data_IF_391918234030
#
_entry.id   IF_391918234030
#
_cell.length_a   1.000
_cell.length_b   1.000
_cell.length_c   1.000
_cell.angle_alpha   90.00
_cell.angle_beta   90.00
_cell.angle_gamma   90.00
#
_symmetry.space_group_name_H-M   'P 1'
#
loop_
_entity.id
_entity.type
_entity.pdbx_description
1 polymer ?
#
# COMPACT_ATOMS: atom_id res chain seq x y z
N UNK A 1 15.08 21.31 42.03
CA UNK A 1 14.60 21.70 41.22
C UNK A 1 14.36 21.37 39.93
N UNK A 2 13.51 20.62 39.65
CA UNK A 2 13.49 20.09 38.25
C UNK A 2 12.58 20.97 37.22
N UNK A 3 13.25 21.25 36.24
CA UNK A 3 11.69 21.52 34.78
C UNK A 3 12.64 21.03 33.73
N UNK A 4 12.80 19.44 33.51
CA UNK A 4 12.95 19.52 32.19
C UNK A 4 11.53 19.28 31.57
N UNK A 5 11.67 20.33 30.62
CA UNK A 5 11.10 20.46 29.49
C UNK A 5 10.33 19.18 28.89
N UNK A 6 9.22 18.22 28.75
CA UNK A 6 8.90 17.31 28.14
C UNK A 6 8.00 17.85 27.12
N UNK A 7 9.12 18.05 25.86
CA UNK A 7 8.53 17.92 24.56
C UNK A 7 9.02 16.32 24.01
N UNK A 8 7.72 15.40 23.82
CA UNK A 8 7.99 14.66 22.83
C UNK A 8 7.25 15.22 21.85
N UNK A 9 7.57 14.42 20.79
CA UNK A 9 6.62 13.98 20.05
C UNK A 9 6.86 12.14 19.67
N UNK A 10 5.53 11.70 20.54
CA UNK A 10 5.73 9.80 20.40
C UNK A 10 5.34 9.33 18.38
N UNK A 11 6.30 9.52 18.01
CA UNK A 11 6.50 9.01 16.75
C UNK A 11 5.78 7.92 16.51
N UNK A 12 5.27 7.23 17.44
CA UNK A 12 5.19 6.12 17.34
C UNK A 12 3.37 5.38 17.14
N UNK A 13 2.81 6.31 16.41
CA UNK A 13 1.40 5.74 15.20
C UNK A 13 1.45 6.18 14.14
N UNK A 14 1.81 4.72 13.45
CA UNK A 14 1.31 4.64 12.01
C UNK A 14 0.23 4.89 11.89
N UNK A 15 -0.89 5.24 12.77
CA UNK A 15 -2.10 5.97 12.77
C UNK A 15 -3.00 4.36 12.32
N UNK A 16 -2.56 3.36 12.79
CA UNK A 16 -3.36 1.94 13.02
C UNK A 16 -4.64 2.27 13.71
N UNK A 17 -5.58 2.00 13.17
CA UNK A 17 -6.68 1.76 14.21
C UNK A 17 -6.52 1.34 15.85
N UNK A 18 -7.40 2.01 16.46
CA UNK A 18 -7.07 1.23 18.12
C UNK A 18 -8.07 -0.40 17.97
N UNK A 19 -8.20 -1.13 17.21
CA UNK A 19 -8.67 -2.27 17.16
C UNK A 19 -7.72 -3.70 16.56
N UNK A 20 -6.12 -2.33 15.66
CA UNK A 20 -5.11 -3.50 15.92
C UNK A 20 -4.51 -4.07 16.85
N UNK A 21 -4.54 -5.26 16.88
CA UNK A 21 -4.29 -6.59 18.48
C UNK A 21 -2.48 -6.43 18.19
N UNK A 22 -1.85 -6.17 19.09
CA UNK A 22 -0.60 -6.58 19.49
C UNK A 22 -0.07 -7.57 20.53
N UNK A 23 0.93 -8.55 19.59
CA UNK A 23 1.45 -9.74 20.07
C UNK A 23 2.73 -9.57 21.14
N UNK A 24 3.17 -10.52 21.30
CA UNK A 24 5.05 -10.94 21.29
C UNK A 24 5.03 -11.78 20.87
N UNK A 25 6.11 -11.09 19.93
CA UNK A 25 6.94 -12.34 19.27
C UNK A 25 7.89 -13.59 20.24
N UNK A 26 7.38 -14.83 19.77
CA UNK A 26 7.85 -16.15 20.24
C UNK A 26 8.29 -17.27 19.25
N UNK A 27 9.36 -16.59 18.17
CA UNK A 27 9.33 -17.37 16.95
C UNK A 27 8.56 -17.84 15.68
N UNK A 28 8.95 -18.47 14.97
CA UNK A 28 8.53 -18.46 13.67
C UNK A 28 7.11 -19.33 13.82
N UNK A 29 6.95 -20.17 14.24
CA UNK A 29 5.82 -20.99 14.19
C UNK A 29 4.60 -20.00 15.19
N UNK A 30 5.18 -19.74 16.39
CA UNK A 30 3.89 -18.59 17.13
C UNK A 30 3.65 -17.69 15.75
N UNK A 31 4.29 -17.04 15.07
CA UNK A 31 4.11 -15.93 14.37
C UNK A 31 3.27 -16.46 13.33
N UNK A 32 3.44 -17.85 12.86
CA UNK A 32 2.23 -18.07 11.61
C UNK A 32 0.97 -19.05 12.36
N UNK A 33 0.92 -19.20 13.63
CA UNK A 33 -0.95 -19.27 14.55
C UNK A 33 -1.29 -18.20 14.24
N UNK A 34 -0.68 -16.81 14.94
CA UNK A 34 -1.34 -15.95 15.46
C UNK A 34 -1.57 -15.28 13.57
N UNK A 35 -1.09 -15.68 12.55
CA UNK A 35 -1.25 -14.86 11.15
C UNK A 35 -2.22 -15.51 10.35
N UNK A 36 -2.71 -16.94 10.96
CA UNK A 36 -3.28 -17.12 10.07
C UNK A 36 -4.76 -17.00 11.08
N UNK A 37 -4.95 -16.98 12.42
CA UNK A 37 -6.01 -16.71 13.33
C UNK A 37 -6.45 -15.40 13.10
N UNK A 38 -5.27 -14.54 13.11
CA UNK A 38 -6.18 -13.12 12.66
C UNK A 38 -6.27 -12.53 11.04
N UNK A 39 -5.89 -13.77 10.13
CA UNK A 39 -6.29 -13.94 8.91
C UNK A 39 -8.23 -14.39 8.57
N UNK A 40 -7.86 -15.65 9.40
CA UNK A 40 -9.90 -15.63 9.60
C UNK A 40 -10.59 -15.15 10.34
N UNK A 41 -9.80 -14.41 11.45
CA UNK A 41 -10.87 -13.16 12.01
C UNK A 41 -10.84 -11.80 10.90
N UNK A 42 -10.13 -11.63 10.23
CA UNK A 42 -10.35 -10.46 8.76
C UNK A 42 -11.35 -11.15 8.09
N UNK A 43 -11.15 -12.30 7.81
CA UNK A 43 -11.91 -12.34 6.41
C UNK A 43 -13.48 -13.25 6.71
N UNK A 44 -13.81 -13.71 7.83
CA UNK A 44 -14.64 -13.58 9.06
C UNK A 44 -15.35 -12.18 8.73
N UNK A 45 -14.66 -11.13 9.52
CA UNK A 45 -14.93 -9.77 9.23
C UNK A 45 -15.75 -9.14 8.00
N UNK A 46 -14.95 -9.45 7.05
CA UNK A 46 -15.34 -8.79 5.88
C UNK A 46 -16.34 -9.77 5.53
N UNK A 47 -16.51 -11.09 5.54
CA UNK A 47 -18.00 -12.18 5.21
C UNK A 47 -19.20 -11.23 6.13
N UNK A 48 -19.32 -11.46 7.11
CA UNK A 48 -20.37 -10.45 7.84
C UNK A 48 -20.47 -9.40 7.86
N UNK A 49 -19.58 -8.20 7.31
CA UNK A 49 -20.04 -6.73 6.99
C UNK A 49 -20.85 -6.80 5.67
N UNK A 50 -20.75 -7.91 4.81
CA UNK A 50 -21.68 -8.28 3.31
C UNK A 50 -22.91 -8.50 3.66
N UNK A 51 -23.09 -9.11 4.77
CA UNK A 51 -24.42 -10.07 4.98
C UNK A 51 -24.84 -8.71 5.96
N UNK A 52 -24.89 -8.27 6.72
CA UNK A 52 -25.40 -6.77 7.40
C UNK A 52 -25.92 -5.95 5.94
N UNK A 53 -25.24 -5.54 5.18
CA UNK A 53 -25.52 -4.78 4.26
C UNK A 53 -26.67 -5.31 2.81
N UNK A 54 -26.84 -7.00 3.02
CA UNK A 54 -27.84 -7.22 2.63
C UNK A 54 -29.35 -7.25 3.48
N UNK A 55 -29.40 -7.28 4.32
CA UNK A 55 -30.76 -7.71 5.77
C UNK A 55 -31.40 -6.15 5.78
N UNK A 56 -30.24 -4.99 6.31
CA UNK A 56 -30.74 -3.53 6.20
C UNK A 56 -31.94 -3.53 5.46
N UNK A 57 -31.76 -3.88 3.69
CA UNK A 57 -32.72 -3.42 2.89
C UNK A 57 -34.35 -4.01 3.18
N UNK A 58 -34.57 -4.97 4.59
CA UNK A 58 -35.61 -5.65 4.32
C UNK A 58 -36.40 -5.92 5.64
N UNK A 59 -35.44 -5.21 6.97
CA UNK A 59 -36.23 -5.29 8.07
C UNK A 59 -35.61 -4.06 8.77
N UNK A 60 -36.23 -2.97 9.18
CA UNK A 60 -35.79 -1.89 10.06
C UNK A 60 -35.65 -2.05 11.62
N UNK A 61 -34.46 -2.84 11.81
CA UNK A 61 -34.21 -3.19 13.22
C UNK A 61 -32.57 -3.52 13.29
N UNK A 62 -33.04 -1.83 13.61
CA UNK A 62 -31.26 -1.57 14.71
C UNK A 62 -31.07 -2.45 15.72
N UNK A 63 -30.17 -3.51 15.01
CA UNK A 63 -29.21 -3.79 16.11
C UNK A 63 -27.71 -4.09 15.98
N UNK A 64 -27.27 -2.51 16.13
CA UNK A 64 -25.89 -2.23 16.16
C UNK A 64 -25.09 -3.08 16.68
N UNK A 65 -24.71 -4.19 16.54
CA UNK A 65 -23.64 -5.18 17.55
C UNK A 65 -22.02 -4.35 17.22
N UNK A 66 -21.21 -4.19 18.04
CA UNK A 66 -20.23 -3.35 18.26
C UNK A 66 -19.16 -3.57 16.97
N UNK A 67 -19.28 -2.29 16.27
CA UNK A 67 -18.43 -2.44 15.53
C UNK A 67 -17.19 -2.49 15.52
N UNK A 68 -16.84 -3.94 15.10
CA UNK A 68 -15.39 -4.49 15.63
C UNK A 68 -14.53 -4.08 14.21
N UNK A 69 -13.98 -3.07 14.38
CA UNK A 69 -13.18 -2.02 13.03
C UNK A 69 -12.23 -2.99 12.45
N UNK A 70 -12.90 -3.85 11.56
CA UNK A 70 -12.05 -4.67 10.70
C UNK A 70 -10.79 -4.28 10.48
N UNK A 71 -9.60 -5.07 10.79
CA UNK A 71 -8.21 -4.39 9.83
C UNK A 71 -7.54 -5.66 9.33
N UNK A 72 -7.05 -5.35 8.25
CA UNK A 72 -5.69 -5.98 7.84
C UNK A 72 -3.87 -5.69 8.40
N UNK A 73 -4.20 -5.30 9.63
CA UNK A 73 -2.84 -5.04 10.44
C UNK A 73 -2.45 -5.78 11.62
N UNK A 74 -1.49 -6.48 12.10
CA UNK A 74 -1.33 -6.85 13.69
C UNK A 74 0.22 -6.62 13.74
N UNK A 75 0.21 -6.29 15.16
CA UNK A 75 1.52 -6.21 15.46
C UNK A 75 2.45 -7.12 16.52
N UNK A 76 3.98 -7.11 16.29
CA UNK A 76 4.52 -7.79 17.11
C UNK A 76 5.38 -7.14 17.61
N UNK A 77 5.98 -7.38 19.17
CA UNK A 77 7.19 -6.82 20.04
C UNK A 77 8.28 -7.81 20.01
N UNK A 78 9.33 -7.17 19.07
CA UNK A 78 10.12 -7.91 18.42
C UNK A 78 11.71 -7.28 18.72
N UNK A 79 12.73 -7.46 18.91
CA UNK A 79 14.06 -7.19 19.10
C UNK A 79 14.72 -7.35 17.51
N UNK A 80 15.58 -6.28 17.34
CA UNK A 80 16.16 -5.73 16.42
C UNK A 80 16.71 -7.19 15.77
N UNK A 81 17.50 -7.95 16.58
CA UNK A 81 18.53 -8.96 16.59
C UNK A 81 17.05 -9.95 16.06
N UNK A 82 16.13 -10.68 16.81
CA UNK A 82 15.17 -11.60 16.09
C UNK A 82 14.86 -10.84 14.72
N UNK A 83 14.42 -9.86 14.41
CA UNK A 83 14.01 -9.22 13.33
C UNK A 83 14.99 -9.40 12.32
N UNK A 84 15.85 -9.42 12.81
CA UNK A 84 16.97 -9.53 11.57
C UNK A 84 17.43 -10.77 11.25
N UNK A 85 17.05 -11.78 11.89
CA UNK A 85 17.44 -13.27 11.69
C UNK A 85 15.90 -13.73 10.90
N UNK A 86 14.85 -13.77 11.69
CA UNK A 86 13.82 -14.35 11.14
C UNK A 86 13.07 -13.57 10.01
N UNK A 87 13.28 -12.33 9.60
CA UNK A 87 12.86 -11.82 8.32
C UNK A 87 13.71 -11.52 7.50
N UNK A 88 14.90 -11.49 7.87
CA UNK A 88 15.77 -10.50 6.62
C UNK A 88 16.94 -11.57 6.54
N UNK A 89 17.50 -12.50 7.25
CA UNK A 89 17.81 -13.78 7.45
C UNK A 89 17.86 -14.60 6.05
N UNK A 90 19.01 -15.87 5.51
CA UNK A 90 18.80 -16.57 5.10
C UNK A 90 17.79 -17.15 4.93
N UNK A 91 17.27 -17.78 5.82
CA UNK A 91 16.64 -18.91 6.49
C UNK A 91 15.09 -17.89 7.17
N UNK A 92 14.63 -16.57 6.22
CA UNK A 92 13.83 -15.79 6.55
C UNK A 92 12.16 -16.22 6.04
N UNK A 93 11.28 -15.77 7.40
CA UNK A 93 9.73 -16.41 7.02
C UNK A 93 9.42 -15.49 5.55
N UNK A 94 8.50 -16.65 4.65
CA UNK A 94 8.33 -16.05 3.51
C UNK A 94 7.02 -15.58 3.44
N UNK A 95 7.23 -13.99 3.10
CA UNK A 95 6.62 -13.18 3.48
C UNK A 95 5.07 -13.06 2.12
N UNK A 96 5.28 -13.66 1.41
CA UNK A 96 4.56 -13.93 0.33
C UNK A 96 2.97 -13.16 0.35
N UNK A 97 2.19 -13.66 1.71
CA UNK A 97 1.11 -13.60 2.42
C UNK A 97 1.25 -11.99 2.84
N UNK A 98 2.48 -11.20 3.15
CA UNK A 98 2.16 -10.23 3.98
C UNK A 98 3.31 -8.75 3.87
N UNK A 99 3.12 -7.55 4.31
CA UNK A 99 3.89 -6.65 4.17
C UNK A 99 4.25 -6.13 5.39
N UNK A 100 5.70 -5.86 5.78
CA UNK A 100 6.23 -5.69 7.08
C UNK A 100 6.53 -4.08 7.18
N UNK A 101 6.73 -3.66 8.24
CA UNK A 101 7.41 -2.27 8.62
C UNK A 101 7.75 -2.85 10.09
N UNK A 102 9.01 -2.28 10.24
CA UNK A 102 9.33 -2.30 11.33
C UNK A 102 10.49 -1.68 11.87
N UNK A 103 10.27 -0.71 13.25
CA UNK A 103 10.94 0.21 13.90
C UNK A 103 11.55 -0.47 15.20
N UNK A 104 13.05 -0.31 14.72
CA UNK A 104 14.38 -0.52 15.88
C UNK A 104 14.08 0.40 17.13
N UNK A 105 13.83 1.27 16.87
CA UNK A 105 13.84 1.71 18.36
C UNK A 105 12.27 1.53 19.50
N UNK A 106 11.46 1.07 18.77
CA UNK A 106 10.36 0.93 19.51
C UNK A 106 9.61 -0.71 19.36
N UNK A 107 10.84 -1.47 19.00
CA UNK A 107 10.67 -2.99 18.86
C UNK A 107 9.86 -3.62 18.20
N UNK A 108 9.21 -2.69 17.24
CA UNK A 108 7.83 -2.88 17.06
C UNK A 108 8.03 -3.41 15.75
N UNK A 109 6.80 -4.61 15.07
CA UNK A 109 6.61 -5.03 13.87
C UNK A 109 5.50 -4.73 13.65
N UNK A 110 5.08 -4.31 12.37
CA UNK A 110 3.90 -4.03 12.02
C UNK A 110 3.41 -5.06 10.72
N UNK A 111 2.52 -6.13 10.46
CA UNK A 111 2.32 -6.56 9.79
C UNK A 111 0.71 -6.24 9.19
N UNK A 112 0.99 -6.19 7.97
CA UNK A 112 0.14 -5.75 6.93
C UNK A 112 -0.52 -7.49 6.41
N UNK A 113 -1.72 -8.12 6.23
CA UNK A 113 -2.04 -9.09 5.80
C UNK A 113 -2.92 -9.05 4.25
N UNK A 114 -1.84 -9.27 3.48
CA UNK A 114 -2.35 -8.94 2.08
C UNK A 114 -3.85 -10.10 1.45
N UNK A 115 -4.68 -9.17 1.11
CA UNK A 115 -6.00 -9.64 0.74
C UNK A 115 -5.89 -10.21 -0.66
N UNK A 116 -6.77 -11.34 -0.85
CA UNK A 116 -7.02 -11.42 -2.60
C UNK A 116 -6.83 -10.08 -3.32
N UNK A 117 -8.31 -9.64 -2.65
CA UNK A 117 -8.50 -8.17 -3.63
C UNK A 117 -7.22 -7.38 -4.15
N UNK A 118 -6.65 -7.24 -2.45
CA UNK A 118 -5.31 -6.05 -2.63
C UNK A 118 -4.04 -7.12 -3.75
N UNK A 119 -4.44 -7.87 -3.93
CA UNK A 119 -3.13 -8.58 -4.73
C UNK A 119 -3.51 -8.52 -6.29
N UNK A 120 -4.99 -8.72 -6.45
CA UNK A 120 -5.67 -8.83 -7.73
C UNK A 120 -5.37 -7.04 -8.25
N UNK A 121 -5.40 -6.01 -7.58
CA UNK A 121 -5.72 -4.69 -7.81
C UNK A 121 -3.87 -4.58 -7.93
N UNK A 122 -3.14 -5.07 -7.10
CA UNK A 122 -1.60 -4.66 -7.27
C UNK A 122 -0.70 -5.38 -8.26
N UNK A 123 -1.69 -6.15 -8.90
CA UNK A 123 -1.37 -7.44 -9.98
C UNK A 123 -1.46 -6.57 -11.47
N UNK A 124 -2.97 -6.15 -11.52
CA UNK A 124 -3.55 -5.51 -12.52
C UNK A 124 -2.46 -3.84 -13.05
N UNK A 125 -2.06 -2.95 -11.85
CA UNK A 125 -1.46 -1.77 -12.06
C UNK A 125 0.21 -2.07 -12.74
N UNK A 126 0.51 -3.66 -12.12
CA UNK A 126 2.25 -3.69 -12.31
C UNK A 126 1.83 -4.09 -13.95
N UNK A 127 0.54 -4.92 -14.72
CA UNK A 127 0.55 -5.21 -15.93
C UNK A 127 0.30 -4.25 -16.80
N UNK A 128 -0.47 -3.12 -16.12
CA UNK A 128 -0.87 -1.81 -16.89
C UNK A 128 0.46 -0.77 -16.90
N UNK A 129 1.52 -0.87 -16.13
CA UNK A 129 2.74 -0.37 -16.37
C UNK A 129 3.94 -0.74 -17.22
N UNK A 130 3.83 -2.33 -16.80
CA UNK A 130 4.27 -2.99 -18.41
C UNK A 130 3.87 -3.24 -19.58
N UNK A 131 2.36 -2.83 -19.96
CA UNK A 131 2.05 -2.51 -20.88
C UNK A 131 2.28 -1.34 -21.72
N UNK A 132 2.55 -0.32 -20.94
CA UNK A 132 3.08 0.96 -21.65
C UNK A 132 4.36 1.21 -21.25
N UNK A 133 5.10 0.18 -20.69
CA UNK A 133 6.52 0.22 -20.67
C UNK A 133 6.92 -0.87 -22.10
N UNK A 134 6.01 -1.70 -22.57
CA UNK A 134 6.33 -2.59 -23.57
C UNK A 134 5.92 -1.58 -24.54
N UNK A 135 5.40 -0.68 -24.87
CA UNK A 135 4.69 0.15 -25.90
C UNK A 135 6.26 1.12 -26.20
N UNK A 136 7.34 1.54 -25.41
CA UNK A 136 8.43 2.50 -25.39
C UNK A 136 9.55 1.19 -25.94
N UNK A 137 9.31 0.06 -25.53
CA UNK A 137 10.44 -1.15 -26.13
C UNK A 137 11.26 -0.79 -24.37
N UNK A 138 10.81 -0.30 -23.39
CA UNK A 138 11.06 0.08 -22.26
C UNK A 138 10.84 -1.14 -21.02
N UNK A 139 10.23 -2.37 -21.61
CA UNK A 139 10.20 -3.82 -20.19
C UNK A 139 11.29 -4.12 -19.28
N UNK A 140 12.34 -4.39 -20.10
CA UNK A 140 13.67 -4.42 -19.42
C UNK A 140 14.42 -3.61 -18.73
N UNK A 141 14.06 -1.77 -19.18
CA UNK A 141 14.59 -0.98 -18.42
C UNK A 141 14.44 -0.54 -16.76
N UNK A 142 13.85 -0.94 -16.31
CA UNK A 142 13.10 -1.11 -14.74
C UNK A 142 13.81 -2.32 -13.80
N UNK A 143 13.48 -1.80 -12.28
CA UNK A 143 13.48 -3.09 -11.42
C UNK A 143 12.33 -3.32 -10.72
N UNK A 144 12.01 -4.10 -10.12
CA UNK A 144 10.24 -4.04 -9.62
C UNK A 144 11.43 -4.81 -7.93
N UNK A 145 10.82 -3.58 -7.05
CA UNK A 145 11.19 -3.78 -6.42
C UNK A 145 9.77 -4.00 -4.49
N UNK A 146 9.25 -5.56 -5.16
CA UNK A 146 8.30 -6.10 -4.57
C UNK A 146 9.08 -6.72 -3.05
N UNK A 147 8.31 -6.56 -2.51
CA UNK A 147 8.57 -6.98 -0.66
C UNK A 147 9.95 -6.28 -0.44
N UNK A 148 10.74 -5.68 -1.15
CA UNK A 148 12.00 -5.09 -0.84
C UNK A 148 12.12 -4.54 0.70
N UNK A 149 12.47 -4.57 1.36
CA UNK A 149 13.06 -3.70 3.03
C UNK A 149 14.02 -2.30 2.29
N UNK A 150 13.01 -1.06 2.30
CA UNK A 150 13.49 -0.08 2.17
C UNK A 150 13.84 0.48 3.73
N UNK A 151 14.99 0.96 4.01
CA UNK A 151 15.43 2.25 5.10
C UNK A 151 14.82 3.36 5.06
N UNK A 152 13.97 3.68 5.50
CA UNK A 152 12.81 4.97 6.01
C UNK A 152 13.43 5.45 6.78
N UNK A 153 14.46 5.84 6.99
CA UNK A 153 14.65 6.48 8.58
C UNK A 153 14.77 5.91 9.73
N UNK A 154 15.87 4.52 9.87
CA UNK A 154 15.70 3.69 10.55
C UNK A 154 14.71 2.98 10.61
N UNK A 155 13.87 2.69 9.77
CA UNK A 155 12.47 2.05 9.87
C UNK A 155 12.48 1.21 8.58
N UNK A 156 12.68 -0.40 8.40
CA UNK A 156 12.17 -1.51 7.23
C UNK A 156 11.02 -1.21 6.87
N UNK A 157 10.65 -0.72 6.05
CA UNK A 157 9.09 -0.63 5.44
C UNK A 157 9.41 -1.14 3.97
N UNK A 158 8.00 -2.46 3.96
CA UNK A 158 8.09 -2.81 2.38
C UNK A 158 6.70 -1.94 1.63
N UNK A 159 6.88 -1.82 0.41
CA UNK A 159 5.75 -1.48 -0.27
C UNK A 159 5.02 -2.44 -0.88
N UNK A 160 4.11 -2.04 -1.22
CA UNK A 160 2.89 -3.01 -1.58
C UNK A 160 3.55 -3.81 -3.44
N UNK A 161 3.56 -2.89 -4.18
CA UNK A 161 4.45 -2.81 -5.52
C UNK A 161 5.58 -1.52 -5.39
N UNK A 162 6.78 -1.54 -5.76
CA UNK A 162 7.63 -0.52 -6.38
C UNK A 162 8.23 -0.89 -7.43
N UNK A 163 8.54 0.07 -8.49
CA UNK A 163 9.34 0.59 -9.63
C UNK A 163 10.88 1.17 -9.68
N UNK A 164 11.80 1.10 -9.77
CA UNK A 164 12.22 2.10 -10.36
C UNK A 164 13.56 1.55 -11.62
N UNK A 165 14.46 2.38 -12.14
CA UNK A 165 15.29 2.45 -13.27
C UNK A 165 15.98 1.17 -13.24
N UNK A 166 16.51 0.51 -13.87
CA UNK A 166 17.74 -0.32 -13.88
C UNK A 166 19.48 0.27 -13.82
N UNK A 167 19.28 1.41 -14.99
CA UNK A 167 20.75 2.03 -14.44
C UNK A 167 20.54 3.26 -13.96
N UNK A 168 20.96 3.53 -13.01
CA UNK A 168 20.74 4.57 -11.93
C UNK A 168 21.58 5.73 -12.13
N UNK A 169 21.06 7.39 -12.45
CA UNK A 169 22.87 7.92 -12.80
C UNK A 169 23.92 8.14 -11.46
N UNK A 170 24.90 8.20 -12.19
CA UNK A 170 26.20 8.30 -11.25
C UNK A 170 26.01 8.58 -9.57
N UNK A 171 26.52 7.64 -8.69
CA UNK A 171 26.06 8.51 -7.20
C UNK A 171 25.07 8.39 -6.48
N UNK A 172 24.04 7.54 -7.47
CA UNK A 172 22.58 6.97 -6.74
C UNK A 172 22.41 5.81 -6.39
N UNK A 173 22.00 5.58 -5.21
CA UNK A 173 21.73 4.15 -4.90
C UNK A 173 20.60 3.44 -5.55
N UNK A 174 20.29 2.27 -6.26
CA UNK A 174 19.40 1.65 -6.67
C UNK A 174 18.44 1.79 -5.54
N UNK A 175 17.00 2.67 -5.98
CA UNK A 175 15.57 2.86 -5.13
C UNK A 175 14.93 2.62 -5.86
N UNK A 176 13.66 2.94 -5.51
CA UNK A 176 12.01 2.88 -6.27
C UNK A 176 11.91 4.11 -6.61
N UNK A 177 11.75 4.54 -7.43
CA UNK A 177 11.53 6.28 -8.14
C UNK A 177 9.48 5.94 -8.55
N UNK A 178 9.12 4.78 -8.20
CA UNK A 178 7.48 5.06 -7.75
C UNK A 178 6.97 4.08 -7.31
N UNK A 179 6.46 4.07 -5.83
CA UNK A 179 5.86 3.48 -5.28
C UNK A 179 4.11 2.75 -5.53
N UNK A 180 3.74 1.99 -5.21
CA UNK A 180 1.89 1.81 -4.89
C UNK A 180 1.78 1.02 -3.36
N UNK A 181 1.01 1.63 -2.94
CA UNK A 181 0.38 1.08 -1.37
C UNK A 181 -1.50 1.02 -1.92
N UNK A 182 -1.62 -0.14 -1.62
CA UNK A 182 -3.12 -0.63 -1.67
C UNK A 182 -4.00 -0.37 -0.74
N UNK A 183 -4.93 0.00 -0.08
CA UNK A 183 -5.65 0.46 0.84
C UNK A 183 -6.98 -0.15 0.60
N UNK A 184 -7.22 -1.59 1.34
CA UNK A 184 -9.03 -2.41 1.37
C UNK A 184 -9.55 -2.02 2.97
N UNK A 185 -8.88 -2.73 3.71
CA UNK A 185 -9.36 -2.17 4.95
C UNK A 185 -8.86 -0.75 5.87
N UNK A 186 -7.49 -0.71 5.58
CA UNK A 186 -6.88 0.91 5.83
C UNK A 186 -7.47 2.17 5.54
N UNK A 187 -7.70 2.69 6.55
CA UNK A 187 -8.08 3.95 6.54
C UNK A 187 -7.53 5.01 5.17
N UNK A 188 -7.96 5.95 5.13
CA UNK A 188 -7.69 6.98 3.85
C UNK A 188 -6.51 8.08 4.35
N UNK A 189 -6.26 7.96 5.92
CA UNK A 189 -5.27 8.57 6.92
C UNK A 189 -3.87 7.52 6.81
N UNK A 190 -4.58 6.67 6.95
CA UNK A 190 -3.29 5.50 7.02
C UNK A 190 -2.49 5.84 5.23
N UNK A 191 -3.18 5.30 4.88
CA UNK A 191 -2.36 5.39 3.52
C UNK A 191 -2.53 6.94 3.19
N UNK A 192 -2.13 7.90 3.52
CA UNK A 192 -2.17 9.52 3.19
C UNK A 192 -0.41 9.65 4.03
N UNK A 193 -0.53 9.22 4.92
CA UNK A 193 0.65 9.19 5.78
C UNK A 193 1.51 8.08 5.25
N UNK A 194 1.55 7.02 4.44
CA UNK A 194 2.43 5.80 3.92
C UNK A 194 2.68 7.06 2.55
N UNK A 195 2.19 7.93 1.89
CA UNK A 195 2.48 8.45 1.23
C UNK A 195 3.34 9.39 1.54
N UNK A 196 3.18 10.36 2.20
CA UNK A 196 4.19 11.11 3.05
C UNK A 196 5.35 10.50 3.28
N UNK A 197 5.17 9.08 4.04
CA UNK A 197 6.34 8.52 4.15
C UNK A 197 7.59 8.32 2.72
N UNK A 198 6.57 7.64 1.92
CA UNK A 198 7.52 7.17 1.00
C UNK A 198 7.75 8.69 0.08
N UNK A 199 7.31 9.58 -0.33
CA UNK A 199 7.51 10.63 -0.63
C UNK A 199 9.04 11.28 -0.05
N UNK A 200 8.87 11.66 1.02
CA UNK A 200 10.18 12.44 2.11
C UNK A 200 11.17 12.16 1.73
N UNK A 201 11.92 13.20 1.01
CA UNK A 201 13.57 13.46 0.82
C UNK A 201 14.48 12.55 1.54
N UNK A 202 14.26 12.78 2.56
CA UNK A 202 15.17 12.06 3.92
C UNK A 202 14.53 10.78 4.36
N UNK A 203 13.57 10.52 3.88
CA UNK A 203 13.06 9.14 3.78
C UNK A 203 13.08 8.04 3.09
N UNK A 204 11.97 7.84 2.38
CA UNK A 204 11.32 6.99 1.14
C UNK A 204 12.14 7.19 -0.17
N UNK A 205 12.27 8.60 -0.37
CA UNK A 205 12.66 9.19 -1.91
C UNK A 205 12.07 9.04 -2.67
N UNK A 206 11.36 8.28 -2.94
CA UNK A 206 10.21 7.92 -4.31
C UNK A 206 9.98 9.58 -5.04
N UNK A 207 9.67 9.21 -6.23
CA UNK A 207 9.40 10.40 -7.16
C UNK A 207 7.74 10.83 -7.10
N UNK A 208 7.12 9.32 -7.53
CA UNK A 208 5.46 9.39 -6.98
C UNK A 208 5.11 8.20 -6.32
N UNK A 209 4.15 8.58 -5.67
CA UNK A 209 3.69 7.23 -4.65
C UNK A 209 1.95 7.42 -5.45
N UNK A 210 1.63 6.39 -5.55
CA UNK A 210 0.86 5.70 -6.29
C UNK A 210 -0.09 5.05 -4.64
N UNK A 211 -1.42 5.75 -4.27
CA UNK A 211 -2.50 5.45 -3.10
C UNK A 211 -3.94 4.83 -4.05
N UNK A 212 -3.90 3.28 -3.73
CA UNK A 212 -5.42 2.83 -3.96
C UNK A 212 -6.43 2.59 -2.99
N UNK A 213 -7.47 3.43 -3.09
CA UNK A 213 -8.59 3.25 -1.79
C UNK A 213 -9.46 2.22 -2.24
N UNK A 214 -9.64 0.85 -2.03
CA UNK A 214 -11.07 -0.03 -2.68
C UNK A 214 -12.09 0.42 -1.61
N UNK A 215 -13.62 0.81 -1.71
CA UNK A 215 -14.73 0.68 -1.00
C UNK A 215 -14.98 -1.08 -1.01
N UNK A 216 -15.00 -1.06 0.65
CA UNK A 216 -15.58 -2.71 1.04
C UNK A 216 -17.05 -2.82 0.56
N UNK A 217 -18.24 -1.93 0.23
CA UNK A 217 -19.46 -1.78 0.34
C UNK A 217 -20.06 -1.60 -0.82
N UNK A 218 -19.49 -1.25 -1.78
CA UNK A 218 -19.54 -0.54 -3.60
C UNK A 218 -19.00 -0.85 -4.22
N UNK A 219 -18.70 -1.57 -5.70
CA UNK A 219 -17.62 -1.71 -6.64
C UNK A 219 -17.43 -0.28 -6.77
N UNK A 220 -16.18 0.35 -6.07
CA UNK A 220 -15.78 1.42 -6.19
C UNK A 220 -14.17 1.83 -5.53
N UNK A 221 -13.24 2.34 -6.59
CA UNK A 221 -12.24 2.67 -6.17
C UNK A 221 -11.71 3.48 -6.22
N UNK A 222 -10.41 4.23 -5.85
CA UNK A 222 -10.13 5.64 -5.94
C UNK A 222 -8.56 5.51 -6.02
N UNK A 223 -7.74 5.74 -7.20
CA UNK A 223 -6.49 5.83 -7.70
C UNK A 223 -6.24 7.26 -7.64
N UNK A 224 -5.01 7.46 -6.81
CA UNK A 224 -4.60 9.08 -6.26
C UNK A 224 -3.14 9.13 -6.42
N UNK A 225 -2.43 10.02 -6.90
CA UNK A 225 -1.15 10.03 -7.36
C UNK A 225 -0.57 11.13 -6.13
N UNK A 226 0.83 11.29 -6.06
CA UNK A 226 1.28 11.48 -5.13
C UNK A 226 3.10 12.24 -5.41
N UNK A 227 2.78 13.44 -5.13
CA UNK A 227 4.20 13.74 -5.10
C UNK A 227 5.24 14.45 -4.81
N UNK A 228 6.29 14.83 -4.11
CA UNK A 228 6.69 16.06 -3.52
C UNK A 228 6.44 16.87 -3.57
N UNK A 229 6.25 18.05 -2.97
CA UNK A 229 6.02 19.73 -2.95
C UNK A 229 7.40 20.38 -1.64
N UNK A 230 8.14 20.28 -3.12
CA UNK A 230 9.47 21.30 -2.04
C UNK A 230 9.47 22.46 -1.64
N UNK A 231 8.28 22.86 -2.10
CA UNK A 231 7.64 23.97 -1.26
C UNK A 231 7.38 24.14 -0.08
N UNK A 232 6.60 23.35 0.29
CA UNK A 232 6.01 23.38 1.92
C UNK A 232 6.64 21.80 2.21
N UNK A 233 7.37 21.10 1.88
CA UNK A 233 7.93 19.83 2.92
C UNK A 233 6.88 18.58 3.02
N UNK A 234 6.06 18.56 1.98
CA UNK A 234 5.17 17.41 2.48
C UNK A 234 4.33 16.72 1.09
N UNK A 235 3.61 15.27 1.20
CA UNK A 235 3.37 15.09 -0.10
C UNK A 235 1.99 15.50 -0.37
N UNK A 236 2.32 16.16 -1.67
CA UNK A 236 1.03 16.89 -2.42
C UNK A 236 0.06 15.52 -3.56
N UNK A 237 -1.21 15.34 -2.86
CA UNK A 237 -1.94 14.99 -4.02
C UNK A 237 -2.18 15.54 -5.62
N UNK A 238 -1.90 15.21 -6.43
CA UNK A 238 -1.71 15.80 -7.92
C UNK A 238 -2.56 15.59 -8.64
N UNK A 239 -3.30 14.61 -8.56
CA UNK A 239 -4.01 13.46 -9.48
C UNK A 239 -5.22 12.80 -8.57
N UNK A 240 -6.58 12.55 -8.75
CA UNK A 240 -7.39 12.00 -8.26
C UNK A 240 -8.44 11.12 -9.53
N UNK A 241 -8.25 10.11 -9.54
CA UNK A 241 -9.34 9.01 -10.41
C UNK A 241 -10.51 8.31 -9.13
N UNK A 242 -11.39 8.36 -9.89
CA UNK A 242 -12.52 7.71 -9.22
C UNK A 242 -13.12 6.75 -10.32
N UNK A 243 -13.21 5.32 -9.65
CA UNK A 243 -13.57 4.39 -10.51
C UNK A 243 -15.10 3.58 -9.82
N UNK A 244 -15.88 3.43 -10.40
CA UNK A 244 -17.16 3.32 -9.75
C UNK A 244 -18.04 2.25 -10.91
N UNK A 245 -19.10 1.71 -10.33
CA UNK A 245 -19.66 0.68 -11.02
C UNK A 245 -21.59 0.87 -10.44
N UNK A 246 -22.62 1.29 -11.31
CA UNK A 246 -23.97 1.74 -10.66
C UNK A 246 -24.28 0.21 -10.22
N UNK A 247 -25.45 0.50 -10.33
CA UNK A 247 -26.71 -0.77 -10.19
C UNK A 247 -27.06 -1.64 -11.37
N UNK A 248 -26.92 -0.76 -12.58
CA UNK A 248 -27.33 -0.80 -13.71
C UNK A 248 -25.60 -1.60 -14.44
N UNK A 249 -24.71 -2.16 -13.55
CA UNK A 249 -22.94 -2.83 -14.24
C UNK A 249 -22.48 -1.79 -14.96
N UNK A 250 -23.09 -0.35 -15.30
CA UNK A 250 -22.25 0.68 -15.64
C UNK A 250 -21.14 1.18 -15.02
N UNK A 251 -19.82 0.96 -15.49
CA UNK A 251 -18.89 1.50 -15.42
C UNK A 251 -18.65 2.74 -15.49
N UNK A 252 -18.85 4.00 -14.59
CA UNK A 252 -18.24 4.96 -14.74
C UNK A 252 -16.35 5.46 -14.15
N UNK A 253 -16.43 6.37 -14.82
CA UNK A 253 -14.43 6.87 -14.73
C UNK A 253 -14.29 8.28 -14.88
N UNK A 254 -13.53 8.87 -13.93
CA UNK A 254 -13.27 10.38 -13.23
C UNK A 254 -11.95 10.31 -13.16
N UNK A 255 -11.17 11.28 -13.87
CA UNK A 255 -10.05 12.34 -13.64
C UNK A 255 -9.13 11.40 -14.07
N UNK A 256 -9.40 10.37 -15.23
CA UNK A 256 -8.09 9.67 -16.11
C UNK A 256 -7.91 10.50 -17.12
N UNK A 257 -6.96 9.93 -18.21
CA UNK A 257 -6.03 8.76 -17.73
C UNK A 257 -4.81 8.72 -16.70
N UNK A 258 -4.34 7.65 -16.06
CA UNK A 258 -3.32 8.30 -14.87
C UNK A 258 -2.14 8.17 -15.55
N UNK A 259 -1.11 9.44 -15.10
CA UNK A 259 0.07 9.38 -15.91
C UNK A 259 1.26 9.59 -14.63
N UNK A 260 1.87 9.08 -15.04
CA UNK A 260 3.34 8.93 -14.64
C UNK A 260 4.43 9.86 -15.53
N UNK A 261 5.01 11.00 -15.27
CA UNK A 261 6.21 11.55 -16.12
C UNK A 261 7.16 10.73 -16.36
N UNK A 262 7.88 10.77 -17.50
CA UNK A 262 8.99 9.21 -17.93
C UNK A 262 10.19 9.55 -16.96
N UNK A 263 10.57 10.97 -16.66
CA UNK A 263 11.65 11.79 -15.92
C UNK A 263 11.76 10.77 -14.44
N UNK A 264 10.58 10.97 -14.00
CA UNK A 264 10.10 10.42 -12.40
C UNK A 264 10.17 8.61 -12.79
N UNK A 265 9.71 8.29 -13.68
CA UNK A 265 10.45 7.00 -13.16
C UNK A 265 11.83 6.43 -13.24
N UNK A 266 12.60 6.76 -14.51
CA UNK A 266 13.84 6.61 -15.19
C UNK A 266 14.61 7.90 -15.01
N UNK A 267 14.69 8.74 -14.06
CA UNK A 267 15.65 9.78 -13.66
C UNK A 267 16.52 10.30 -14.28
N UNK A 268 15.64 10.29 -15.81
CA UNK A 268 16.15 11.09 -16.97
C UNK A 268 15.23 11.54 -17.84
N UNK A 269 15.88 12.42 -19.01
CA UNK A 269 14.90 12.93 -19.55
C UNK A 269 14.89 11.67 -21.14
N UNK A 270 13.40 11.71 -21.52
CA UNK A 270 13.38 11.12 -22.99
C UNK A 270 14.84 11.51 -23.94
N UNK A 271 15.07 10.05 -24.38
CA UNK A 271 16.46 10.28 -25.36
C UNK A 271 15.70 10.25 -26.78
N UNK A 272 14.37 9.64 -26.62
CA UNK A 272 14.18 9.12 -28.16
C UNK A 272 12.52 9.51 -28.26
N UNK A 273 12.20 9.83 -29.72
CA UNK A 273 10.49 9.94 -29.81
C UNK A 273 9.55 9.12 -29.17
N UNK A 274 10.12 7.97 -29.12
CA UNK A 274 9.36 6.45 -28.38
C UNK A 274 9.25 6.61 -27.24
N UNK A 275 10.12 7.33 -26.47
CA UNK A 275 9.86 7.27 -25.02
C UNK A 275 9.03 8.51 -24.28
N UNK A 276 8.09 8.28 -24.14
CA UNK A 276 6.79 9.46 -23.43
C UNK A 276 7.12 9.27 -21.63
N UNK A 277 5.98 9.66 -21.32
CA UNK A 277 5.09 9.49 -20.07
C UNK A 277 4.64 8.43 -20.03
N UNK A 278 4.35 7.71 -18.78
CA UNK A 278 3.64 6.42 -19.04
C UNK A 278 1.98 6.71 -18.91
N UNK A 279 1.34 6.38 -19.49
CA UNK A 279 -0.11 6.79 -19.86
C UNK A 279 -0.39 4.92 -19.46
N UNK A 280 -1.45 5.07 -18.29
CA UNK A 280 -2.55 4.13 -17.81
C UNK A 280 -3.46 4.83 -17.97
N UNK A 281 -4.47 4.00 -19.29
CA UNK A 281 -5.53 4.65 -20.25
C UNK A 281 -6.78 4.24 -19.84
N UNK A 282 -7.73 4.85 -19.48
CA UNK A 282 -9.20 4.18 -18.93
C UNK A 282 -9.79 3.02 -18.97
N UNK A 283 -9.42 2.20 -19.93
CA UNK A 283 -9.20 0.99 -19.94
C UNK A 283 -8.81 -0.16 -18.95
N UNK A 284 -7.35 0.50 -18.72
CA UNK A 284 -6.96 -0.49 -17.92
C UNK A 284 -7.00 0.32 -16.78
N UNK A 285 -6.92 1.44 -16.12
CA UNK A 285 -8.02 2.15 -15.12
C UNK A 285 -8.87 1.28 -14.22
N UNK A 286 -10.07 1.10 -15.81
CA UNK A 286 -11.43 0.22 -15.34
C UNK A 286 -10.96 -1.12 -14.96
N UNK A 287 -9.69 -2.05 -15.75
CA UNK A 287 -9.30 -3.20 -15.66
C UNK A 287 -9.32 -3.59 -14.02
N UNK A 288 -8.36 -2.39 -13.74
CA UNK A 288 -8.02 -2.33 -12.30
C UNK A 288 -8.59 -2.46 -10.97
N UNK A 289 -10.12 -1.89 -11.43
CA UNK A 289 -11.08 -1.78 -10.67
C UNK A 289 -12.12 -2.98 -10.95
N UNK A 290 -12.16 -3.72 -11.81
CA UNK A 290 -12.65 -4.86 -12.22
C UNK A 290 -12.22 -6.17 -11.00
N UNK A 291 -11.05 -5.99 -11.34
CA UNK A 291 -10.28 -7.29 -10.47
C UNK A 291 -10.26 -6.82 -9.02
N UNK A 292 -10.20 -5.97 -8.66
CA UNK A 292 -10.71 -5.57 -7.25
C UNK A 292 -12.15 -6.22 -6.66
N UNK A 293 -12.91 -5.63 -7.94
CA UNK A 293 -14.76 -5.95 -7.65
C UNK A 293 -15.05 -7.37 -7.60
N UNK A 294 -13.91 -7.89 -8.87
CA UNK A 294 -13.91 -9.81 -8.89
C UNK A 294 -13.83 -10.28 -7.51
N UNK A 295 -12.90 -9.79 -7.04
CA UNK A 295 -12.20 -10.25 -5.49
C UNK A 295 -13.49 -9.87 -4.67
N UNK A 296 -13.78 -8.81 -4.37
CA UNK A 296 -15.04 -7.86 -3.28
C UNK A 296 -16.29 -8.45 -3.27
N UNK A 297 -16.66 -9.14 -4.91
CA UNK A 297 -18.12 -9.43 -4.92
C UNK A 297 -18.77 -10.45 -5.25
N UNK A 298 -17.60 -10.89 -6.23
CA UNK A 298 -18.10 -12.42 -6.62
C UNK A 298 -17.16 -13.76 -6.44
#
# INVERSE_FOLDING_TARGET
>A
MSDRNQNMPDYDSEGLPPSVRQYRYEGQDHFFRILALERERLLDSIRNSREITNIDTVSGSTKTEPNIETTEYIMFSIDPATFQRDFIGPDAIPIYSIRTSFNAKTELLIVKMVTPEHSQIGSAVNKAIDNALRRMGLDLAINHYHAVDIDVNGRMKQPDMAWGPTRTPRGRHKRPTVVLEVAVSETKSKLHRDMDLWLDPGRGNANVAIGIKANRKRPMISIEKWVWDDVNGRALQSQYIEVSENELDEVKLSGGPFIIPFHHLFLRDPDIPRETDLIIDEEWLQRIAEKGWDMQFH
#
